data_IF_812653455998
#
_entry.id   IF_812653455998
#
_cell.length_a   1.000
_cell.length_b   1.000
_cell.length_c   1.000
_cell.angle_alpha   90.00
_cell.angle_beta   90.00
_cell.angle_gamma   90.00
#
_symmetry.space_group_name_H-M   'P 1'
#
loop_
_entity.id
_entity.type
_entity.pdbx_description
1 polymer ?
#
# COMPACT_ATOMS: atom_id res chain seq x y z
N UNK A 1 -25.58 3.67 7.76
CA UNK A 1 -24.39 3.63 7.59
C UNK A 1 -24.12 2.84 5.97
N UNK A 2 -23.46 3.65 5.41
CA UNK A 2 -23.12 2.96 4.03
C UNK A 2 -22.37 1.86 3.91
N UNK A 3 -23.22 0.90 2.84
CA UNK A 3 -22.69 -0.66 2.45
C UNK A 3 -21.33 -0.79 2.45
N UNK A 4 -21.07 0.36 1.91
CA UNK A 4 -19.51 0.95 1.82
C UNK A 4 -18.32 1.30 2.31
N UNK A 5 -18.94 1.78 3.51
CA UNK A 5 -18.06 1.83 4.70
C UNK A 5 -17.69 1.02 5.38
N UNK A 6 -19.21 -0.36 6.03
CA UNK A 6 -19.18 -1.16 6.56
C UNK A 6 -18.21 -2.57 5.41
N UNK A 7 -17.89 -2.63 4.35
CA UNK A 7 -17.19 -3.28 3.35
C UNK A 7 -15.59 -3.05 3.65
N UNK A 8 -15.29 -1.59 3.37
CA UNK A 8 -14.13 -0.95 4.19
C UNK A 8 -13.80 -1.20 5.02
N UNK A 9 -14.50 -0.89 6.25
CA UNK A 9 -14.22 -1.65 7.86
C UNK A 9 -14.23 -3.17 7.83
N UNK A 10 -14.88 -3.62 7.51
CA UNK A 10 -14.74 -4.96 7.56
C UNK A 10 -13.14 -5.63 6.76
N UNK A 11 -12.73 -5.22 5.97
CA UNK A 11 -11.63 -5.09 5.24
C UNK A 11 -10.24 -4.85 6.24
N UNK A 12 -10.51 -4.12 7.02
CA UNK A 12 -9.82 -3.77 7.67
C UNK A 12 -9.41 -4.90 9.17
N UNK A 13 -10.82 -5.64 9.49
CA UNK A 13 -10.36 -6.29 10.72
C UNK A 13 -10.44 -7.81 10.41
N UNK A 14 -10.19 -8.31 9.18
CA UNK A 14 -10.12 -9.02 8.07
C UNK A 14 -8.53 -9.88 8.53
N UNK A 15 -7.87 -8.99 8.94
CA UNK A 15 -6.29 -9.21 8.73
C UNK A 15 -5.32 -9.92 9.74
N UNK A 16 -5.40 -10.95 9.88
CA UNK A 16 -5.16 -11.51 11.25
C UNK A 16 -3.71 -12.28 10.97
N UNK A 17 -2.33 -12.20 12.10
CA UNK A 17 -1.48 -12.29 11.84
C UNK A 17 -1.03 -13.95 11.71
N UNK A 18 -2.17 -14.56 12.31
CA UNK A 18 -1.79 -16.39 12.35
C UNK A 18 -2.49 -17.05 11.21
N UNK A 19 -2.84 -16.51 9.85
CA UNK A 19 -3.12 -17.06 8.82
C UNK A 19 -2.68 -16.71 7.24
N UNK A 20 -1.35 -15.89 7.23
CA UNK A 20 -1.43 -14.69 6.25
C UNK A 20 -0.31 -15.17 5.25
N UNK A 21 1.07 -16.16 5.70
CA UNK A 21 2.01 -15.83 4.50
C UNK A 21 1.69 -17.53 3.75
N UNK A 22 1.68 -17.38 2.75
CA UNK A 22 1.63 -18.70 2.30
C UNK A 22 3.17 -18.87 2.08
N UNK A 23 3.57 -20.34 2.82
CA UNK A 23 4.69 -21.00 2.29
C UNK A 23 5.32 -21.20 1.09
N UNK A 24 6.62 -20.09 0.72
CA UNK A 24 6.94 -20.25 -0.44
C UNK A 24 7.28 -21.87 -1.54
N UNK A 25 7.62 -22.82 -0.02
CA UNK A 25 8.16 -24.07 -1.22
C UNK A 25 6.72 -24.61 -0.85
N UNK A 26 5.54 -24.84 0.10
CA UNK A 26 4.87 -25.74 -0.12
C UNK A 26 3.43 -25.19 -1.41
N UNK A 27 3.64 -24.04 -1.47
CA UNK A 27 2.61 -22.77 -2.22
C UNK A 27 2.95 -22.44 -3.44
N UNK A 28 4.35 -22.10 -3.41
CA UNK A 28 4.94 -21.66 -4.43
C UNK A 28 5.23 -19.85 -4.34
N UNK A 29 6.29 -19.55 -5.15
CA UNK A 29 6.88 -18.11 -4.63
C UNK A 29 6.18 -17.43 -5.15
N UNK A 30 5.60 -17.32 -6.21
CA UNK A 30 4.20 -16.40 -7.45
C UNK A 30 2.92 -16.13 -6.01
N UNK A 31 2.41 -17.46 -5.40
CA UNK A 31 1.60 -17.30 -4.48
C UNK A 31 1.90 -16.77 -3.84
N UNK A 32 2.72 -16.90 -2.82
CA UNK A 32 3.32 -16.35 -1.67
C UNK A 32 3.54 -14.99 -1.75
N UNK A 33 4.28 -13.78 -2.81
CA UNK A 33 4.14 -13.08 -3.47
C UNK A 33 2.62 -12.44 -3.61
N UNK A 34 2.05 -12.62 -4.00
CA UNK A 34 1.00 -12.21 -4.29
C UNK A 34 0.10 -12.00 -3.11
N UNK A 35 -0.01 -13.23 -1.85
CA UNK A 35 -0.74 -12.81 -0.80
C UNK A 35 -0.15 -11.86 0.18
N UNK A 36 1.53 -11.78 0.04
CA UNK A 36 2.29 -10.84 1.24
C UNK A 36 1.44 -9.63 1.80
N UNK A 37 0.94 -8.72 0.61
CA UNK A 37 1.18 -7.62 1.21
C UNK A 37 -0.48 -7.08 1.38
N UNK A 38 -1.00 -8.34 1.22
CA UNK A 38 -2.70 -8.50 2.21
C UNK A 38 -2.33 -8.93 3.09
N UNK A 39 -1.19 -9.17 4.00
CA UNK A 39 -0.85 -9.98 5.32
C UNK A 39 -0.69 -8.64 6.57
N UNK A 40 -0.20 -7.80 5.91
CA UNK A 40 0.29 -6.47 6.80
C UNK A 40 -0.99 -5.69 6.77
N UNK A 41 -1.14 -5.00 7.59
CA UNK A 41 -2.81 -3.97 7.51
C UNK A 41 -1.90 -2.57 6.97
N UNK A 42 -0.38 -2.40 7.26
CA UNK A 42 -0.19 -0.97 7.37
C UNK A 42 -0.13 -1.01 5.58
N UNK A 43 0.85 -2.36 5.13
CA UNK A 43 0.85 -2.19 3.27
C UNK A 43 -0.43 -2.46 2.67
N UNK A 44 -1.33 -3.00 3.40
CA UNK A 44 -2.96 -3.00 2.51
C UNK A 44 -3.38 -1.66 2.61
N UNK A 45 -3.35 -0.85 3.85
CA UNK A 45 -3.54 0.43 4.11
C UNK A 45 -3.23 1.04 3.11
N UNK A 46 -1.77 1.67 3.26
CA UNK A 46 -1.16 2.36 2.31
C UNK A 46 -1.21 2.26 1.15
N UNK A 47 -1.37 0.71 0.58
CA UNK A 47 -1.52 0.79 -0.98
C UNK A 47 -3.10 1.18 -1.44
N UNK A 48 -4.12 0.68 -0.98
CA UNK A 48 -5.22 1.18 -0.97
C UNK A 48 -5.40 3.06 -1.20
N UNK A 49 -5.04 3.42 -0.25
CA UNK A 49 -5.16 4.98 0.36
C UNK A 49 -4.24 5.40 -1.13
N UNK A 50 -2.97 4.91 -1.41
CA UNK A 50 -2.40 5.67 -2.92
C UNK A 50 -3.58 5.82 -3.82
N UNK A 51 -3.98 4.75 -4.23
CA UNK A 51 -5.42 4.13 -5.39
C UNK A 51 -6.27 5.17 -4.93
N UNK A 52 -7.14 5.89 -3.73
CA UNK A 52 -8.23 6.25 -3.44
C UNK A 52 -7.77 7.62 -3.47
N UNK A 53 -6.12 8.45 -3.30
CA UNK A 53 -5.56 9.52 -3.18
C UNK A 53 -5.67 10.13 -4.52
N UNK A 54 -5.05 9.08 -5.40
CA UNK A 54 -4.93 9.50 -7.23
C UNK A 54 -6.35 9.58 -8.02
N UNK A 55 -6.87 8.84 -7.30
CA UNK A 55 -8.40 9.59 -7.24
C UNK A 55 -8.88 10.80 -7.13
N UNK A 56 -8.88 11.36 -6.10
CA UNK A 56 -9.03 12.93 -5.26
C UNK A 56 -8.36 14.01 -6.54
N UNK A 57 -7.33 13.71 -7.05
CA UNK A 57 -6.75 14.03 -7.72
C UNK A 57 -6.55 14.13 -9.58
N UNK A 58 -7.49 12.96 -9.76
CA UNK A 58 -7.34 12.56 -11.06
C UNK A 58 -6.25 12.59 -11.99
N UNK A 59 -6.83 13.06 -13.65
CA UNK A 59 -6.69 12.86 -14.73
C UNK A 59 -5.06 11.78 -14.73
N UNK A 60 -4.26 12.41 -15.03
CA UNK A 60 -2.77 11.33 -15.12
C UNK A 60 -2.26 11.01 -13.80
N UNK A 61 -2.68 11.45 -12.55
CA UNK A 61 -2.02 10.69 -11.09
C UNK A 61 -2.93 9.63 -11.27
N UNK A 62 -3.90 8.90 -11.65
CA UNK A 62 -4.72 7.64 -11.81
C UNK A 62 -3.89 6.64 -12.05
N UNK A 63 -2.54 6.93 -13.39
CA UNK A 63 -1.77 5.96 -13.60
C UNK A 63 -0.50 6.30 -13.09
N UNK A 64 -0.10 7.71 -13.03
CA UNK A 64 1.52 7.95 -12.72
C UNK A 64 2.09 7.95 -11.15
N UNK A 65 0.91 7.77 -10.39
CA UNK A 65 1.31 7.64 -8.70
C UNK A 65 1.21 5.96 -8.61
N UNK A 66 -0.15 5.12 -9.28
CA UNK A 66 0.85 3.45 -8.85
C UNK A 66 1.70 3.06 -9.54
N UNK A 67 2.19 3.85 -10.98
CA UNK A 67 3.17 3.52 -11.74
C UNK A 67 4.32 3.65 -11.00
N UNK A 68 4.51 4.71 -10.49
CA UNK A 68 5.41 5.64 -9.36
C UNK A 68 5.95 4.61 -8.21
N UNK A 69 4.89 4.20 -7.53
CA UNK A 69 4.74 3.57 -6.31
C UNK A 69 5.45 2.32 -6.95
N UNK A 70 5.14 1.23 -7.88
CA UNK A 70 5.38 -0.36 -8.25
C UNK A 70 6.67 -0.24 -8.85
N UNK A 71 7.44 1.01 -9.37
CA UNK A 71 8.77 1.01 -9.84
C UNK A 71 9.52 1.56 -8.69
N UNK A 72 9.28 2.28 -7.80
CA UNK A 72 10.04 2.57 -6.67
C UNK A 72 10.57 1.67 -6.13
N UNK A 73 9.06 0.44 -5.51
CA UNK A 73 9.11 -0.35 -4.65
C UNK A 73 9.84 -1.60 -5.23
N UNK A 74 10.19 -1.66 -6.31
CA UNK A 74 10.93 -2.67 -7.42
C UNK A 74 12.44 -2.23 -7.06
N UNK A 75 12.49 -1.02 -6.75
CA UNK A 75 13.72 -0.70 -7.09
C UNK A 75 14.45 -0.60 -5.26
N UNK A 76 13.41 -0.48 -4.29
CA UNK A 76 13.71 -0.68 -2.57
C UNK A 76 13.55 -2.38 -2.61
N UNK A 77 12.44 -3.47 -3.53
CA UNK A 77 12.60 -4.59 -3.36
C UNK A 77 14.30 -5.01 -3.69
N UNK A 78 14.88 -4.21 -4.50
CA UNK A 78 16.15 -5.04 -5.26
C UNK A 78 17.14 -4.43 -4.22
N UNK A 79 17.32 -3.02 -3.66
CA UNK A 79 18.18 -3.03 -2.87
C UNK A 79 18.45 -3.57 -1.60
N UNK A 80 17.06 -4.22 -0.71
CA UNK A 80 17.53 -5.24 0.06
C UNK A 80 18.04 -6.25 -0.43
N UNK A 81 17.93 -6.94 -1.19
CA UNK A 81 18.21 -8.19 -1.93
C UNK A 81 20.08 -7.57 -2.37
N UNK A 82 20.30 -6.44 -2.11
CA UNK A 82 22.04 -6.37 -2.53
C UNK A 82 22.44 -5.96 -1.12
N UNK A 83 21.59 -6.02 -0.04
CA UNK A 83 22.18 -5.85 1.61
C UNK A 83 22.31 -4.57 1.73
N UNK A 84 21.87 -3.67 1.08
CA UNK A 84 21.74 -1.96 1.05
C UNK A 84 20.62 -2.05 2.40
N UNK A 85 21.32 -1.47 3.36
CA UNK A 85 20.68 -0.60 4.24
C UNK A 85 19.91 0.54 4.12
N UNK A 86 18.70 0.36 3.87
CA UNK A 86 17.62 1.52 4.48
C UNK A 86 17.18 2.09 5.55
N UNK A 87 17.55 3.09 6.33
CA UNK A 87 17.31 3.42 7.46
C UNK A 87 15.81 3.30 7.59
N UNK A 88 15.13 3.48 8.93
CA UNK A 88 13.63 3.94 9.41
C UNK A 88 12.76 3.34 8.50
N UNK A 89 13.32 2.08 8.03
CA UNK A 89 11.37 1.11 7.03
C UNK A 89 10.71 1.24 7.75
N UNK A 90 10.44 0.55 8.82
CA UNK A 90 9.22 0.33 9.88
C UNK A 90 8.69 1.84 10.02
N UNK A 91 9.57 2.49 10.55
CA UNK A 91 9.03 4.53 10.64
C UNK A 91 8.70 4.81 9.33
N UNK A 92 8.81 4.36 8.44
CA UNK A 92 8.75 4.94 6.68
C UNK A 92 7.68 4.60 6.78
N UNK A 93 6.83 3.14 6.60
CA UNK A 93 5.97 2.65 6.27
C UNK A 93 4.35 3.03 7.41
N UNK A 94 4.98 3.22 8.23
CA UNK A 94 3.69 3.84 9.13
C UNK A 94 3.68 4.75 9.16
N UNK A 95 3.96 6.01 8.73
CA UNK A 95 4.47 7.49 7.93
C UNK A 95 3.29 7.53 6.45
N UNK A 96 4.03 6.29 6.31
CA UNK A 96 3.00 6.18 4.40
C UNK A 96 1.58 6.02 4.93
N UNK A 97 1.30 5.50 5.65
CA UNK A 97 -0.06 5.05 6.34
C UNK A 97 -0.93 6.74 6.83
N UNK A 98 -0.39 6.92 7.38
CA UNK A 98 -0.33 8.51 8.17
C UNK A 98 -1.16 9.51 7.22
N UNK A 99 0.93 9.99 6.53
CA UNK A 99 0.61 11.26 5.67
C UNK A 99 -0.42 10.77 4.38
N UNK A 100 -0.65 9.69 3.57
CA UNK A 100 -1.29 9.46 2.52
C UNK A 100 -2.89 9.17 2.80
N UNK A 101 -3.09 8.66 3.97
CA UNK A 101 -4.46 8.89 4.95
C UNK A 101 -4.76 10.21 5.04
N UNK A 102 -3.73 11.15 5.48
CA UNK A 102 -4.24 12.32 5.95
C UNK A 102 -4.74 13.05 4.09
N UNK A 103 -3.76 12.93 3.52
CA UNK A 103 -3.54 13.92 2.22
C UNK A 103 -5.29 13.43 1.34
N UNK A 104 -5.75 12.33 1.67
CA UNK A 104 -6.91 11.83 1.41
C UNK A 104 -8.18 12.42 1.96
N UNK A 105 -7.62 12.35 3.07
CA UNK A 105 -8.94 13.13 4.17
C UNK A 105 -9.12 14.58 3.69
N UNK A 106 -8.09 15.10 3.68
CA UNK A 106 -8.38 16.78 3.56
C UNK A 106 -8.57 17.24 2.04
N UNK A 107 -8.83 15.53 1.14
CA UNK A 107 -8.68 15.67 -0.34
C UNK A 107 -7.72 16.75 -0.97
N UNK A 108 -6.37 16.92 -0.53
CA UNK A 108 -5.39 17.43 -0.71
C UNK A 108 -5.30 16.94 -2.55
N UNK A 109 -4.99 18.20 -3.17
CA UNK A 109 -5.13 18.61 -4.54
C UNK A 109 -2.91 19.27 -4.48
N UNK A 110 -2.32 18.51 -5.06
CA UNK A 110 -1.11 19.24 -5.99
C UNK A 110 -0.72 18.50 -6.94
N UNK A 111 0.35 19.14 -7.27
CA UNK A 111 1.05 18.66 -8.69
C UNK A 111 1.33 17.11 -9.40
N UNK A 112 0.80 16.19 -9.87
CA UNK A 112 0.84 15.26 -10.29
C UNK A 112 2.46 14.18 -9.87
N UNK A 113 3.67 15.46 -10.76
CA UNK A 113 4.46 14.94 -10.03
C UNK A 113 5.88 15.24 -8.78
N UNK A 114 4.84 15.73 -8.10
CA UNK A 114 4.97 15.84 -6.53
C UNK A 114 4.00 14.83 -5.71
N UNK A 115 3.11 14.41 -6.14
CA UNK A 115 2.22 12.96 -5.58
C UNK A 115 3.38 12.22 -5.58
N UNK A 116 2.98 11.49 -7.07
CA UNK A 116 4.27 10.60 -7.26
C UNK A 116 5.45 10.72 -7.15
N UNK A 117 6.07 11.45 -6.62
CA UNK A 117 7.95 11.62 -6.20
C UNK A 117 7.23 10.81 -4.50
N UNK A 118 5.95 11.57 -3.83
CA UNK A 118 6.06 11.41 -2.56
C UNK A 118 5.39 9.78 -2.27
N UNK A 119 4.65 9.67 -3.33
CA UNK A 119 4.51 7.52 -3.16
C UNK A 119 5.18 6.75 -3.37
N UNK A 120 6.26 7.54 -4.27
CA UNK A 120 7.75 6.48 -4.79
C UNK A 120 8.48 6.60 -3.33
N UNK A 121 8.94 7.73 -2.75
CA UNK A 121 9.55 7.58 -1.89
C UNK A 121 8.97 6.75 -0.63
N UNK A 122 7.76 6.67 -0.29
CA UNK A 122 7.49 5.89 0.73
C UNK A 122 7.57 3.77 0.38
N UNK A 123 6.67 3.85 -1.12
CA UNK A 123 7.19 2.65 -2.13
C UNK A 123 8.76 1.93 -1.71
N UNK A 124 9.61 3.28 -1.65
CA UNK A 124 11.46 2.34 -1.14
C UNK A 124 11.27 1.41 -0.08
N UNK A 125 10.25 2.15 1.17
CA UNK A 125 10.29 1.43 2.44
C UNK A 125 9.75 0.15 2.17
N UNK A 126 8.23 0.36 1.86
CA UNK A 126 7.72 -0.79 1.48
C UNK A 126 8.60 -2.21 0.63
N UNK A 127 8.91 -1.78 -0.31
CA UNK A 127 9.78 -3.01 -1.80
C UNK A 127 10.88 -3.20 -0.45
N UNK A 128 11.84 -2.25 0.08
CA UNK A 128 12.74 -2.76 0.56
C UNK A 128 12.29 -3.37 2.38
N UNK A 129 11.06 -3.63 2.99
CA UNK A 129 10.98 -4.44 3.53
C UNK A 129 10.51 -5.95 3.47
N UNK A 130 9.77 -5.72 2.24
CA UNK A 130 9.42 -7.03 1.35
C UNK A 130 10.58 -7.69 0.83
N UNK A 131 11.66 -7.08 0.12
CA UNK A 131 12.62 -7.71 -0.05
C UNK A 131 13.30 -8.07 0.87
N UNK A 132 13.62 -7.90 2.03
CA UNK A 132 14.37 -8.41 3.34
C UNK A 132 13.52 -9.68 3.57
N UNK A 133 12.60 -9.75 3.32
CA UNK A 133 11.67 -11.18 3.55
C UNK A 133 11.48 -12.05 3.15
N UNK A 134 12.23 -11.88 1.76
CA UNK A 134 11.94 -12.96 0.80
C UNK A 134 12.24 -14.34 1.09
N UNK A 135 13.06 -14.59 2.08
CA UNK A 135 13.47 -15.79 2.66
C UNK A 135 14.26 -16.68 1.60
N UNK A 136 13.35 -17.98 1.62
CA UNK A 136 13.79 -19.34 0.70
C UNK A 136 13.13 -19.06 -0.73
N UNK A 137 12.10 -18.35 -0.70
CA UNK A 137 11.13 -17.84 -1.97
C UNK A 137 12.32 -17.59 -3.08
N UNK A 138 11.38 -18.41 -4.77
CA UNK A 138 12.28 -17.77 -5.78
C UNK A 138 12.03 -16.17 -5.85
N UNK A 139 13.04 -15.51 -5.82
CA UNK A 139 13.19 -14.20 -5.72
C UNK A 139 12.32 -13.33 -6.69
N UNK A 140 12.36 -13.79 -7.74
CA UNK A 140 11.95 -13.34 -9.18
C UNK A 140 10.23 -13.18 -9.17
N UNK A 141 10.29 -14.39 -8.57
CA UNK A 141 8.62 -15.08 -8.98
C UNK A 141 8.02 -14.51 -7.84
N UNK A 142 8.40 -14.14 -6.53
CA UNK A 142 8.13 -13.72 -5.67
C UNK A 142 7.64 -11.66 -5.80
N UNK A 143 8.88 -11.29 -6.14
CA UNK A 143 8.34 -10.20 -6.75
C UNK A 143 7.62 -9.53 -7.66
N UNK A 144 7.16 -10.48 -8.87
CA UNK A 144 6.37 -10.46 -9.77
C UNK A 144 5.00 -10.44 -8.92
N UNK A 145 4.56 -11.27 -8.00
CA UNK A 145 3.38 -11.73 -7.27
C UNK A 145 3.09 -10.87 -6.52
N UNK A 146 3.84 -9.93 -5.92
CA UNK A 146 3.71 -9.17 -5.23
C UNK A 146 4.14 -7.39 -5.83
N UNK A 147 4.56 -7.29 -7.01
CA UNK A 147 4.29 -6.08 -7.78
C UNK A 147 2.59 -6.17 -8.53
N UNK A 148 2.27 -7.37 -8.86
CA UNK A 148 0.32 -7.60 -9.35
C UNK A 148 0.09 -7.25 -8.25
N UNK A 149 -0.08 -7.89 -7.10
CA UNK A 149 -0.72 -7.62 -5.65
C UNK A 149 -0.92 -6.28 -5.28
N UNK A 150 0.03 -5.09 -5.47
CA UNK A 150 0.19 -4.06 -5.09
C UNK A 150 -0.33 -3.47 -5.92
N UNK A 151 -0.27 -3.72 -7.49
CA UNK A 151 -0.86 -2.99 -9.00
C UNK A 151 -2.32 -3.08 -8.01
N UNK A 152 -2.92 -4.26 -8.21
CA UNK A 152 -4.38 -4.65 -7.66
C UNK A 152 -4.91 -3.64 -6.64
N UNK A 153 -4.48 -3.55 -5.50
CA UNK A 153 -4.93 -2.67 -4.29
C UNK A 153 -5.00 -1.58 -4.91
N UNK A 154 -4.02 -1.03 -5.62
CA UNK A 154 -3.99 0.82 -5.90
C UNK A 154 -4.97 0.87 -6.93
N UNK A 155 -5.62 -0.10 -8.36
CA UNK A 155 -6.53 -0.16 -8.84
C UNK A 155 -7.72 -0.20 -7.95
N UNK A 156 -7.85 -1.04 -6.80
CA UNK A 156 -9.37 -1.05 -6.23
C UNK A 156 -9.55 0.02 -5.17
N UNK A 157 -8.27 0.75 -4.75
CA UNK A 157 -8.44 2.32 -4.51
C UNK A 157 -8.69 3.27 -5.57
N UNK A 158 -8.77 3.28 -6.49
CA UNK A 158 -8.85 4.00 -7.46
C UNK A 158 -10.57 3.54 -7.72
N UNK A 159 -10.41 2.42 -8.01
CA UNK A 159 -12.11 2.16 -8.21
C UNK A 159 -13.07 2.85 -7.47
N UNK A 160 -12.54 2.37 -5.83
CA UNK A 160 -13.24 2.61 -4.72
C UNK A 160 -13.79 4.17 -4.77
N UNK A 161 -12.25 4.98 -5.06
CA UNK A 161 -12.66 6.74 -5.03
C UNK A 161 -13.75 7.38 -6.57
N UNK A 162 -13.43 6.77 -7.76
CA UNK A 162 -14.18 6.90 -8.45
C UNK A 162 -15.60 6.92 -8.94
N UNK A 163 -15.92 5.55 -7.82
CA UNK A 163 -16.94 5.31 -7.34
C UNK A 163 -18.04 6.06 -6.55
N UNK A 164 -17.61 7.10 -5.62
CA UNK A 164 -18.00 7.91 -4.72
C UNK A 164 -18.93 9.22 -5.53
N UNK A 165 -19.90 9.25 -4.81
CA UNK A 165 -20.67 10.34 -5.49
C UNK A 165 -20.39 11.66 -4.17
N UNK A 166 -19.92 11.41 -3.33
CA UNK A 166 -19.85 11.91 -2.56
C UNK A 166 -18.46 12.42 -1.86
N UNK A 167 -17.70 13.18 -1.95
CA UNK A 167 -16.32 13.29 -1.26
C UNK A 167 -15.96 13.47 -0.16
N UNK A 168 -17.27 13.18 1.21
CA UNK A 168 -16.81 13.24 2.16
C UNK A 168 -17.22 11.45 2.76
N UNK A 169 -16.98 10.36 1.88
CA UNK A 169 -16.83 9.04 2.16
C UNK A 169 -15.29 8.98 1.81
N UNK A 170 -15.01 9.34 0.45
CA UNK A 170 -13.42 9.70 0.35
C UNK A 170 -12.47 10.26 1.60
N UNK A 171 -13.18 11.46 2.20
CA UNK A 171 -12.71 12.06 3.30
C UNK A 171 -12.47 10.98 4.57
N UNK A 172 -13.67 10.40 4.67
CA UNK A 172 -13.41 9.78 5.90
C UNK A 172 -12.66 8.14 5.47
N UNK A 173 -12.96 7.85 4.39
CA UNK A 173 -11.68 6.58 4.03
C UNK A 173 -10.33 7.31 4.57
N UNK A 174 -9.94 8.18 4.26
CA UNK A 174 -8.51 8.86 4.13
C UNK A 174 -8.37 9.32 5.97
N UNK A 175 -9.57 9.48 6.55
CA UNK A 175 -9.07 9.96 8.10
C UNK A 175 -8.96 8.58 9.06
N UNK A 176 -9.89 7.34 8.18
CA UNK A 176 -9.76 6.09 8.86
C UNK A 176 -8.08 5.58 8.83
N UNK A 177 -7.63 5.35 7.42
CA UNK A 177 -6.59 4.97 7.51
C UNK A 177 -5.87 5.80 8.10
N UNK A 178 -5.28 7.24 8.47
CA UNK A 178 -4.73 7.74 9.06
C UNK A 178 -4.58 7.47 10.27
N UNK A 179 -6.38 7.15 11.04
CA UNK A 179 -6.01 7.16 12.74
C UNK A 179 -5.56 5.47 12.72
N UNK A 180 -5.81 4.41 11.99
CA UNK A 180 -5.15 3.47 11.96
C UNK A 180 -3.61 2.98 11.72
N UNK A 181 -3.22 4.16 10.84
CA UNK A 181 -1.79 4.63 11.01
C UNK A 181 -1.11 4.72 12.45
N UNK A 182 -1.52 5.56 13.03
CA UNK A 182 -1.41 6.13 14.59
C UNK A 182 -1.54 5.47 15.84
N UNK A 183 -2.34 4.45 15.27
CA UNK A 183 -3.26 2.80 16.42
C UNK A 183 -1.64 2.19 15.99
N UNK A 184 -1.47 1.89 14.44
CA UNK A 184 -0.52 1.25 14.18
C UNK A 184 0.97 1.81 14.98
N UNK A 185 1.36 2.89 14.57
CA UNK A 185 2.70 3.39 15.57
C UNK A 185 2.75 3.37 16.80
N UNK A 186 1.59 3.35 17.54
CA UNK A 186 1.62 3.45 19.16
C UNK A 186 1.38 2.38 19.70
N UNK A 187 0.90 1.16 18.98
CA UNK A 187 0.87 -0.50 19.70
C UNK A 187 1.83 -1.29 19.36
N UNK A 188 3.13 -0.53 18.26
CA UNK A 188 4.34 -1.47 18.18
C UNK A 188 5.19 -0.81 18.82
#
# INVERSE_FOLDING_TARGET
MNRSILAFLAALTAATPAFAHLDPIAHGSLAAGLSHPLTGLDHLLAMITVGLWSSVIGGRALWAMPLAFVGCMAVGFALALNGVALPFVEPGILASVIVLGLLTAFAAKMPTALGAALVGVFALFHGHAHGGEVGDAATLSFGIGFAISTAALHLAGIAFGLKQKHLIVTRLSGAAAAAAGVALAVAG
#
